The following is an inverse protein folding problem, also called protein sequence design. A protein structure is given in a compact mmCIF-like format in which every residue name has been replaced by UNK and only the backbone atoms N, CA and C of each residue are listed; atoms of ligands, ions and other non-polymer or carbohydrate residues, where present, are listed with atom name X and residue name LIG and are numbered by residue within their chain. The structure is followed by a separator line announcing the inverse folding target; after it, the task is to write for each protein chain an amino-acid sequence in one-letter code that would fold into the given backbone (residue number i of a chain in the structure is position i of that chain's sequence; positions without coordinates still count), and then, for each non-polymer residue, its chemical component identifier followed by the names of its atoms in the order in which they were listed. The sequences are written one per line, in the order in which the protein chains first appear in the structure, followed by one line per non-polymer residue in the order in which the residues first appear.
data_IF_656951057135
#
_entry.id   IF_656951057135
#
_cell.length_a   1.000
_cell.length_b   1.000
_cell.length_c   1.000
_cell.angle_alpha   90.00
_cell.angle_beta   90.00
_cell.angle_gamma   90.00
#
_symmetry.space_group_name_H-M   'P 1'
#
loop_
_entity.id
_entity.type
_entity.pdbx_description
1 polymer ?
#
# COMPACT_ATOMS: atom_id res chain seq x y z
N UNK A 1 -9.07 -0.56 -4.02
CA UNK A 1 -10.38 0.64 -4.44
C UNK A 1 -9.07 1.36 -5.18
N UNK A 2 -9.84 2.15 -6.43
CA UNK A 2 -9.60 1.81 -8.20
C UNK A 2 -9.25 3.07 -8.44
N UNK A 3 -8.88 4.41 -9.08
CA UNK A 3 -8.46 5.63 -9.05
C UNK A 3 -9.63 6.07 -9.81
N UNK A 4 -10.99 5.70 -10.21
CA UNK A 4 -12.21 5.87 -10.71
C UNK A 4 -13.16 6.13 -9.55
N UNK A 5 -12.93 5.01 -8.79
CA UNK A 5 -13.89 4.70 -7.31
C UNK A 5 -13.28 6.22 -6.69
N UNK A 6 -11.98 6.30 -6.58
CA UNK A 6 -11.36 7.76 -5.48
C UNK A 6 -12.00 9.23 -6.21
N UNK A 7 -11.93 9.05 -7.70
CA UNK A 7 -12.20 10.11 -8.18
C UNK A 7 -13.70 10.75 -8.11
N UNK A 8 -14.65 9.81 -8.12
CA UNK A 8 -15.70 9.99 -7.93
C UNK A 8 -16.44 10.11 -6.33
N UNK A 9 -15.77 9.62 -5.71
CA UNK A 9 -16.40 9.61 -4.00
C UNK A 9 -15.64 11.27 -3.57
N UNK A 10 -14.45 11.55 -4.41
CA UNK A 10 -13.87 12.90 -3.49
C UNK A 10 -14.42 13.80 -4.24
N UNK A 11 -14.78 13.77 -6.10
CA UNK A 11 -15.81 14.63 -6.56
C UNK A 11 -17.30 14.87 -6.03
N UNK A 12 -17.77 13.86 -5.26
CA UNK A 12 -19.13 13.43 -5.03
C UNK A 12 -19.35 14.59 -3.02
N UNK A 13 -18.34 14.70 -2.48
CA UNK A 13 -17.95 15.04 -1.27
C UNK A 13 -17.63 16.54 -1.32
N UNK A 14 -16.38 16.91 -2.69
CA UNK A 14 -16.13 18.13 -2.77
C UNK A 14 -17.94 19.19 -3.51
N UNK A 15 -18.97 18.11 -4.33
CA UNK A 15 -19.98 18.63 -4.84
C UNK A 15 -20.91 19.10 -3.35
N UNK A 16 -20.90 18.96 -2.61
CA UNK A 16 -21.77 18.68 -1.63
C UNK A 16 -22.49 20.01 -1.47
N UNK A 17 -24.03 20.46 -1.37
CA UNK A 17 -24.33 21.51 -1.44
C UNK A 17 -24.67 22.25 0.09
N UNK A 18 -24.99 23.07 0.53
CA UNK A 18 -25.63 23.81 1.51
C UNK A 18 -27.26 23.72 1.36
N UNK A 19 -27.67 22.79 2.37
CA UNK A 19 -28.95 22.01 2.56
C UNK A 19 -29.97 23.23 3.34
N UNK A 20 -29.42 24.15 4.39
CA UNK A 20 -30.13 24.92 5.34
C UNK A 20 -29.81 26.23 4.56
N UNK A 21 -30.77 27.33 4.06
CA UNK A 21 -30.86 29.16 4.08
C UNK A 21 -30.11 29.49 5.22
N UNK A 22 -29.42 30.29 4.52
CA UNK A 22 -27.96 30.86 5.01
C UNK A 22 -26.74 30.41 4.99
N UNK A 23 -26.91 28.95 5.19
CA UNK A 23 -25.44 28.06 5.26
C UNK A 23 -24.51 27.74 4.33
N UNK A 24 -23.03 27.75 4.48
CA UNK A 24 -22.09 27.83 3.74
C UNK A 24 -21.38 26.76 3.65
N UNK A 25 -21.05 26.00 3.01
CA UNK A 25 -19.81 24.72 2.70
C UNK A 25 -19.08 25.37 1.87
N UNK A 26 -17.67 24.74 2.94
CA UNK A 26 -16.33 25.04 2.21
C UNK A 26 -15.62 23.55 2.55
N UNK A 27 -15.42 22.94 1.09
CA UNK A 27 -14.12 22.01 1.07
C UNK A 27 -13.06 21.90 0.73
N UNK A 28 -12.02 21.56 2.00
CA UNK A 28 -10.39 21.48 1.16
C UNK A 28 -10.27 20.31 1.62
N UNK A 29 -9.23 19.37 0.69
CA UNK A 29 -8.51 18.41 0.87
C UNK A 29 -7.13 19.23 1.18
N UNK A 30 -6.93 18.23 2.58
CA UNK A 30 -5.83 18.52 3.20
C UNK A 30 -4.81 17.60 2.87
N UNK A 31 -4.67 16.93 2.43
CA UNK A 31 -3.78 15.70 2.14
C UNK A 31 -4.20 14.70 1.88
N UNK A 32 -3.98 13.99 0.63
CA UNK A 32 -4.41 12.64 -0.14
C UNK A 32 -3.15 11.59 -0.12
N UNK A 33 -3.71 10.44 -0.33
CA UNK A 33 -2.87 9.15 -0.87
C UNK A 33 -3.29 8.67 -1.83
N UNK A 34 -3.43 8.86 -3.05
CA UNK A 34 -3.74 8.40 -4.43
C UNK A 34 -4.01 6.79 -4.67
N UNK A 35 -5.08 6.35 -4.82
CA UNK A 35 -5.84 5.15 -5.72
C UNK A 35 -4.61 4.66 -6.52
N UNK A 36 -4.06 3.46 -6.40
CA UNK A 36 -3.40 3.07 -8.11
C UNK A 36 -3.48 1.26 -8.33
N UNK A 37 -3.40 0.88 -9.16
CA UNK A 37 -3.39 -0.77 -9.49
C UNK A 37 -2.36 -1.24 -9.96
N UNK A 38 -1.75 -2.00 -9.42
CA UNK A 38 -1.05 -2.89 -10.42
C UNK A 38 -0.34 -2.68 -11.55
N UNK A 39 1.16 -2.17 -11.82
CA UNK A 39 0.78 -2.52 -13.74
C UNK A 39 1.63 -3.84 -13.91
N UNK A 40 1.81 -4.19 -15.07
CA UNK A 40 2.82 -5.29 -15.79
C UNK A 40 4.13 -5.02 -14.97
N UNK A 41 5.18 -4.02 -14.90
CA UNK A 41 6.11 -3.88 -14.05
C UNK A 41 6.04 -4.12 -12.26
N UNK A 42 4.78 -4.00 -11.92
CA UNK A 42 4.39 -4.31 -9.96
C UNK A 42 4.26 -5.43 -10.35
N UNK A 43 3.86 -6.48 -11.32
CA UNK A 43 3.74 -7.85 -11.20
C UNK A 43 4.75 -8.47 -11.72
N UNK A 44 6.02 -7.82 -12.54
CA UNK A 44 7.54 -7.97 -12.95
C UNK A 44 7.82 -8.26 -11.52
N UNK A 45 8.10 -6.93 -10.77
CA UNK A 45 8.94 -6.81 -9.44
C UNK A 45 8.15 -7.75 -8.19
N UNK A 46 6.88 -8.48 -8.21
CA UNK A 46 6.59 -8.94 -7.28
C UNK A 46 6.85 -10.49 -7.63
N UNK A 47 7.10 -11.18 -9.06
CA UNK A 47 7.91 -12.17 -9.46
C UNK A 47 9.03 -12.24 -8.99
N UNK A 48 10.16 -11.19 -9.16
CA UNK A 48 11.49 -11.22 -8.32
C UNK A 48 11.67 -10.98 -6.82
N UNK A 49 10.37 -10.72 -6.19
CA UNK A 49 10.16 -10.89 -4.99
C UNK A 49 10.09 -12.23 -4.37
N UNK A 50 9.24 -12.91 -5.23
CA UNK A 50 8.69 -14.42 -5.38
C UNK A 50 10.07 -15.37 -5.14
N UNK A 51 10.71 -15.05 -6.42
CA UNK A 51 12.07 -16.10 -6.89
C UNK A 51 13.00 -15.47 -5.63
N UNK A 52 13.44 -14.48 -5.40
CA UNK A 52 14.21 -14.30 -4.05
C UNK A 52 13.65 -14.30 -2.93
N UNK A 53 12.66 -14.96 -2.67
CA UNK A 53 12.31 -16.06 -1.34
C UNK A 53 12.56 -17.21 -1.57
N UNK A 54 12.15 -17.75 -2.37
CA UNK A 54 12.20 -19.35 -3.20
C UNK A 54 14.12 -19.49 -3.29
N UNK A 55 14.79 -18.66 -3.20
CA UNK A 55 15.92 -19.08 -3.22
C UNK A 55 16.82 -18.99 -2.16
N UNK A 56 16.01 -18.88 -1.00
CA UNK A 56 16.28 -18.92 0.16
C UNK A 56 15.49 -19.39 0.73
N UNK A 57 14.24 -20.47 0.41
CA UNK A 57 13.97 -21.30 1.11
C UNK A 57 12.47 -20.92 2.14
N UNK A 58 12.15 -19.32 1.41
CA UNK A 58 10.76 -18.77 2.52
C UNK A 58 9.73 -18.67 1.53
N UNK A 59 8.73 -18.43 1.68
CA UNK A 59 7.22 -18.14 0.83
C UNK A 59 7.13 -16.78 0.77
N UNK A 60 7.28 -15.97 -0.50
CA UNK A 60 6.80 -14.86 -0.45
C UNK A 60 5.23 -14.35 -1.21
N UNK A 61 4.49 -13.39 -1.10
CA UNK A 61 3.70 -13.41 -2.45
C UNK A 61 2.87 -12.00 -2.03
N UNK A 62 1.82 -11.72 -3.29
CA UNK A 62 0.93 -10.59 -2.84
C UNK A 62 0.06 -10.26 -2.79
N UNK A 63 -0.86 -9.39 -2.40
CA UNK A 63 -2.22 -9.32 -1.93
C UNK A 63 -2.36 -7.73 -2.35
N UNK A 64 -3.65 -7.11 -2.80
CA UNK A 64 -3.93 -5.60 -2.41
C UNK A 64 -3.94 -5.35 -0.62
N UNK A 65 -3.47 -4.28 -0.48
CA UNK A 65 -3.69 -3.92 1.11
C UNK A 65 -4.90 -3.02 0.91
N UNK A 66 -5.72 -3.56 2.48
CA UNK A 66 -7.18 -2.63 2.37
C UNK A 66 -6.67 -1.01 3.09
N UNK A 67 -5.80 -0.97 3.15
CA UNK A 67 -5.57 0.58 3.47
C UNK A 67 -4.41 1.68 2.54
N UNK A 68 -3.58 2.77 3.05
CA UNK A 68 -2.66 2.95 2.56
C UNK A 68 -1.70 3.75 3.39
N UNK A 69 -0.46 3.70 2.58
CA UNK A 69 1.10 3.71 2.80
C UNK A 69 1.84 4.77 1.82
N UNK A 70 2.98 5.06 2.07
CA UNK A 70 3.80 6.03 1.29
C UNK A 70 3.69 4.92 -0.23
N UNK A 71 3.81 3.95 -0.14
CA UNK A 71 3.52 3.21 -1.39
C UNK A 71 2.28 3.96 -2.85
N UNK A 72 1.88 4.80 -1.81
CA UNK A 72 0.57 5.07 -2.44
C UNK A 72 1.11 5.69 -3.66
N UNK A 73 1.89 6.96 -3.56
CA UNK A 73 2.65 7.83 -3.93
C UNK A 73 3.55 7.42 -5.10
N UNK A 74 4.37 6.47 -4.78
CA UNK A 74 5.21 6.20 -5.90
C UNK A 74 4.69 4.89 -6.87
N UNK A 75 3.82 4.48 -6.14
CA UNK A 75 2.49 3.53 -7.22
C UNK A 75 2.04 4.51 -8.28
N UNK A 76 1.62 5.23 -7.48
CA UNK A 76 0.61 6.39 -8.17
C UNK A 76 1.49 6.96 -9.79
N UNK A 77 2.66 7.72 -9.17
CA UNK A 77 3.76 7.99 -10.04
C UNK A 77 4.20 6.84 -11.27
N UNK A 78 3.39 6.13 -11.27
CA UNK A 78 3.79 3.98 -12.10
C UNK A 78 5.20 4.09 -11.69
N UNK A 79 5.82 3.82 -10.68
CA UNK A 79 6.83 3.07 -10.28
C UNK A 79 6.50 1.97 -9.92
N UNK A 80 6.86 0.92 -10.16
CA UNK A 80 7.13 -0.28 -9.41
C UNK A 80 7.25 -0.24 -8.10
N UNK A 81 5.99 -0.98 -7.28
CA UNK A 81 6.36 -0.30 -5.87
C UNK A 81 5.67 -1.58 -5.21
N UNK A 82 5.81 -2.22 -4.08
CA UNK A 82 5.71 -3.03 -3.15
C UNK A 82 5.18 -2.66 -1.58
N UNK A 83 4.65 -3.22 -0.60
CA UNK A 83 5.12 -3.00 0.19
C UNK A 83 4.63 -4.49 1.27
N UNK A 84 4.86 -4.48 2.71
CA UNK A 84 4.73 -5.28 2.97
C UNK A 84 5.58 -6.36 3.75
N UNK A 85 6.63 -5.40 3.45
CA UNK A 85 8.74 -6.35 3.43
C UNK A 85 8.75 -6.29 5.26
N UNK A 86 7.36 -5.80 5.93
CA UNK A 86 8.27 -6.14 7.57
C UNK A 86 7.76 -7.20 8.21
N UNK A 87 8.37 -7.43 9.32
CA UNK A 87 8.08 -8.70 10.22
C UNK A 87 6.46 -9.35 10.00
N UNK A 88 6.78 -10.58 10.57
CA UNK A 88 5.14 -11.42 10.93
C UNK A 88 4.51 -10.33 11.96
N UNK A 89 3.31 -10.24 11.91
CA UNK A 89 2.67 -9.28 13.10
C UNK A 89 0.98 -9.41 13.12
N UNK A 90 0.52 -8.83 14.00
CA UNK A 90 -0.71 -8.77 14.26
C UNK A 90 -1.49 -7.06 15.00
N UNK A 91 -2.35 -6.40 15.04
CA UNK A 91 -2.85 -5.72 15.35
C UNK A 91 -1.99 -4.02 15.47
N UNK A 92 -1.31 -3.91 13.97
CA UNK A 92 -1.02 -2.76 13.69
C UNK A 92 -2.06 -1.99 14.27
N UNK A 93 -1.48 -0.49 14.98
CA UNK A 93 -1.96 0.65 15.12
C UNK A 93 -3.29 -0.06 16.29
N UNK A 94 -2.92 -1.07 16.81
CA UNK A 94 -3.96 -1.33 18.55
C UNK A 94 -3.33 -1.48 19.61
N UNK A 95 -4.08 -1.56 20.43
CA UNK A 95 -3.22 -1.48 21.93
C UNK A 95 -2.44 -2.97 21.96
N UNK A 96 -3.05 -3.99 21.25
CA UNK A 96 -2.39 -5.55 20.80
C UNK A 96 -1.31 -6.13 19.86
N UNK A 97 -0.76 -4.20 19.50
CA UNK A 97 -0.28 -4.70 18.81
C UNK A 97 1.46 -5.18 19.16
N UNK A 98 1.34 -6.19 18.20
CA UNK A 98 2.68 -7.43 18.34
C UNK A 98 3.06 -7.97 17.03
N UNK A 99 4.69 -8.54 16.92
CA UNK A 99 5.26 -8.98 16.15
C UNK A 99 6.01 -10.45 16.37
N UNK A 100 5.98 -11.26 15.73
CA UNK A 100 6.77 -12.05 15.91
C UNK A 100 8.44 -12.24 15.86
N UNK A 101 9.11 -12.02 16.69
CA UNK A 101 10.21 -11.69 16.99
C UNK A 101 11.62 -12.28 15.93
N UNK A 102 11.24 -13.94 15.58
CA UNK A 102 11.72 -14.41 14.86
C UNK A 102 11.76 -14.02 13.52
N UNK A 103 10.72 -13.59 13.40
CA UNK A 103 10.58 -13.07 11.64
C UNK A 103 11.41 -11.99 11.30
N UNK A 104 12.13 -11.14 12.29
CA UNK A 104 12.69 -9.91 11.61
C UNK A 104 13.76 -10.33 10.95
N UNK A 105 14.80 -11.56 11.53
CA UNK A 105 15.60 -12.09 10.66
C UNK A 105 15.34 -12.80 9.45
N UNK A 106 14.08 -13.52 9.10
CA UNK A 106 13.57 -13.86 7.61
C UNK A 106 13.50 -12.77 7.11
N UNK A 107 12.10 -11.71 7.67
CA UNK A 107 12.54 -10.64 6.67
C UNK A 107 13.76 -9.80 6.30
N UNK A 108 14.46 -9.43 7.10
CA UNK A 108 15.84 -9.08 6.49
C UNK A 108 17.03 -9.72 6.01
N UNK A 109 16.79 -11.29 5.82
CA UNK A 109 17.52 -12.23 4.98
C UNK A 109 16.47 -12.19 3.40
N UNK A 110 14.93 -11.82 3.50
CA UNK A 110 14.52 -11.93 2.27
C UNK A 110 14.70 -10.59 1.15
N UNK A 111 14.75 -9.59 2.04
CA UNK A 111 15.05 -8.05 1.97
C UNK A 111 16.60 -8.23 1.30
N UNK A 112 17.52 -8.46 1.58
CA UNK A 112 18.74 -8.68 1.33
C UNK A 112 18.69 -10.08 0.04
N UNK A 113 18.41 -10.84 0.02
CA UNK A 113 17.78 -11.53 -1.30
C UNK A 113 17.19 -11.20 -2.20
N UNK A 114 16.26 -10.00 -2.53
CA UNK A 114 15.68 -9.09 -2.92
C UNK A 114 16.62 -8.09 -3.61
N UNK A 115 17.12 -7.30 -2.79
CA UNK A 115 18.28 -6.51 -3.56
C UNK A 115 19.82 -7.22 -3.98
N UNK A 116 19.80 -8.67 -3.89
CA UNK A 116 20.96 -9.26 -4.49
C UNK A 116 20.31 -9.95 -5.33
N UNK A 117 19.48 -10.00 -6.32
CA UNK A 117 18.70 -10.78 -6.98
C UNK A 117 19.10 -10.02 -8.38
N UNK A 118 19.95 -10.18 -9.02
CA UNK A 118 19.81 -9.44 -10.63
C UNK A 118 19.32 -10.43 -11.53
#
# INVERSE_FOLDING_TARGET
MDPETESAVLEAVIALPALRAGAVVEVKVMSNRPAWQPSVATEELLATVVAAGESIGQEAGGAAASGAADTNLTGWLGIPTLDGLGPVGKGAHAVHEQTVAASLAERAALVAAIITTT
#
